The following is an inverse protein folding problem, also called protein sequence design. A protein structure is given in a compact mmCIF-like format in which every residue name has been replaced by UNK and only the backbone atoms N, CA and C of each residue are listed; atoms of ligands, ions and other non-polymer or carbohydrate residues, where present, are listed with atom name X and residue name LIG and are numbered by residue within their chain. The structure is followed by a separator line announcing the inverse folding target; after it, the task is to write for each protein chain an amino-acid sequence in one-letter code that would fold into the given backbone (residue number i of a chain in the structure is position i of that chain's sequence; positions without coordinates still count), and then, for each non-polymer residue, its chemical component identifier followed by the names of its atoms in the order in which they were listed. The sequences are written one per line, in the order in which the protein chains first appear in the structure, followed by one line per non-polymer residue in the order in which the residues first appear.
data_IF_606253958241
#
_entry.id   IF_606253958241
#
_cell.length_a   1.000
_cell.length_b   1.000
_cell.length_c   1.000
_cell.angle_alpha   90.00
_cell.angle_beta   90.00
_cell.angle_gamma   90.00
#
_symmetry.space_group_name_H-M   'P 1'
#
loop_
_entity.id
_entity.type
_entity.pdbx_description
1 polymer ?
#
# COMPACT_ATOMS: atom_id res chain seq x y z
N UNK A 1 10.59 -1.30 7.63
CA UNK A 1 10.50 -0.75 6.11
C UNK A 1 12.06 -0.29 5.33
N UNK A 2 12.59 0.61 6.43
CA UNK A 2 14.20 0.64 5.74
C UNK A 2 14.73 -0.80 5.86
N UNK A 3 14.63 -2.04 6.69
CA UNK A 3 15.27 -3.27 6.48
C UNK A 3 14.57 -4.59 5.81
N UNK A 4 13.47 -3.39 5.00
CA UNK A 4 13.00 -4.43 3.80
C UNK A 4 13.56 -3.72 2.50
N UNK A 5 14.37 -2.93 2.85
CA UNK A 5 14.44 -1.90 1.51
C UNK A 5 13.72 -0.98 0.59
N UNK A 6 12.69 -0.39 1.36
CA UNK A 6 11.70 0.18 1.25
C UNK A 6 11.72 1.68 1.47
N UNK A 7 11.63 2.75 0.50
CA UNK A 7 11.60 4.20 0.95
C UNK A 7 10.04 4.36 0.91
N UNK A 8 9.81 5.31 2.32
CA UNK A 8 8.42 5.77 2.40
C UNK A 8 8.45 7.22 3.12
N UNK A 9 7.74 7.98 2.62
CA UNK A 9 7.88 9.19 3.01
C UNK A 9 6.77 9.32 4.70
N UNK A 10 7.19 9.56 5.67
CA UNK A 10 6.64 9.67 6.68
C UNK A 10 5.85 11.13 7.07
N UNK A 11 5.11 12.12 7.10
CA UNK A 11 4.48 13.05 7.32
C UNK A 11 4.07 13.32 8.81
N UNK A 12 4.27 14.56 9.76
CA UNK A 12 3.89 14.60 10.42
C UNK A 12 4.11 16.03 10.92
N UNK A 13 3.57 16.66 11.71
CA UNK A 13 3.85 18.62 11.86
C UNK A 13 5.14 19.10 11.73
N UNK A 14 5.00 20.00 10.58
CA UNK A 14 4.21 20.79 10.21
C UNK A 14 2.28 20.61 9.08
N UNK A 15 3.50 19.54 8.33
CA UNK A 15 2.82 19.27 7.01
C UNK A 15 1.59 18.68 7.65
N UNK A 16 1.46 17.96 8.52
CA UNK A 16 -0.50 17.29 9.54
C UNK A 16 -0.46 17.80 10.34
N UNK A 17 -1.65 17.67 10.91
CA UNK A 17 -2.21 17.97 12.22
C UNK A 17 -0.91 17.41 13.41
N UNK A 18 -1.16 17.21 14.77
CA UNK A 18 -0.15 16.06 15.56
C UNK A 18 -0.85 15.12 15.57
N UNK A 19 -2.49 15.02 15.76
CA UNK A 19 -2.90 14.15 15.83
C UNK A 19 -3.06 12.97 14.18
N UNK A 20 -2.91 13.48 13.15
CA UNK A 20 -3.00 12.55 11.59
C UNK A 20 -1.82 12.54 10.73
N UNK A 21 -0.61 12.36 11.90
CA UNK A 21 0.58 11.46 11.41
C UNK A 21 0.01 10.33 10.27
N UNK A 22 0.88 9.94 9.03
CA UNK A 22 0.62 9.35 8.34
C UNK A 22 1.80 9.21 7.39
N UNK A 23 2.06 7.75 7.02
CA UNK A 23 2.64 7.35 5.43
C UNK A 23 2.17 7.90 4.37
N UNK A 24 2.76 8.54 3.59
CA UNK A 24 2.92 8.76 2.08
C UNK A 24 3.56 7.52 1.00
N UNK A 25 2.86 6.74 0.50
CA UNK A 25 3.42 6.42 -0.66
C UNK A 25 2.72 7.09 -2.12
N UNK A 26 4.41 6.89 -2.73
CA UNK A 26 4.13 7.90 -3.97
C UNK A 26 4.28 6.50 -4.83
N UNK A 27 3.48 6.02 -5.89
CA UNK A 27 3.05 5.17 -7.01
C UNK A 27 3.41 6.18 -8.51
N UNK A 28 4.36 5.45 -9.12
CA UNK A 28 4.42 6.04 -10.77
C UNK A 28 4.35 4.40 -11.80
N UNK A 29 4.32 5.15 -12.76
CA UNK A 29 4.20 4.11 -13.69
C UNK A 29 5.28 2.91 -13.96
N UNK A 30 6.68 3.45 -13.22
CA UNK A 30 7.84 2.75 -13.03
C UNK A 30 8.07 1.55 -12.07
N UNK A 31 6.94 1.86 -11.13
CA UNK A 31 7.12 0.52 -10.38
C UNK A 31 6.49 -0.81 -11.12
N UNK A 32 7.28 -1.32 -10.93
CA UNK A 32 6.68 -2.80 -11.72
C UNK A 32 5.87 -3.78 -10.52
N UNK A 33 4.96 -4.62 -10.93
CA UNK A 33 4.02 -5.42 -10.44
C UNK A 33 4.91 -6.12 -9.04
N UNK A 34 6.06 -6.38 -8.96
CA UNK A 34 6.53 -7.68 -8.12
C UNK A 34 6.88 -6.61 -6.81
N UNK A 35 7.56 -5.47 -7.31
CA UNK A 35 7.31 -4.51 -6.41
C UNK A 35 6.81 -3.64 -5.59
N UNK A 36 5.42 -3.82 -5.81
CA UNK A 36 4.08 -3.84 -5.81
C UNK A 36 3.94 -4.46 -4.30
N UNK A 37 3.93 -6.24 -5.25
CA UNK A 37 3.45 -6.98 -4.25
C UNK A 37 4.53 -7.18 -3.09
N UNK A 38 5.75 -7.10 -3.18
CA UNK A 38 6.64 -7.13 -2.15
C UNK A 38 6.57 -5.35 -1.03
N UNK A 39 5.81 -4.75 -1.55
CA UNK A 39 5.33 -3.41 -0.88
C UNK A 39 4.11 -4.09 -0.18
N UNK A 40 3.26 -4.72 -0.47
CA UNK A 40 2.09 -4.95 -0.05
C UNK A 40 2.06 -5.99 1.32
N UNK A 41 2.92 -6.74 0.91
CA UNK A 41 3.72 -8.12 2.02
C UNK A 41 4.31 -7.37 3.09
N UNK A 42 4.94 -6.71 2.81
CA UNK A 42 5.82 -5.82 4.10
C UNK A 42 5.04 -4.95 4.69
N UNK A 43 3.49 -4.07 4.11
CA UNK A 43 3.31 -3.45 4.68
C UNK A 43 1.80 -4.36 5.59
N UNK A 44 1.26 -5.11 5.32
CA UNK A 44 0.46 -6.59 5.71
C UNK A 44 1.10 -6.72 7.20
N UNK A 45 2.57 -7.49 7.24
CA UNK A 45 3.63 -7.55 8.31
C UNK A 45 3.36 -6.57 9.20
N UNK A 46 3.97 -5.44 8.81
CA UNK A 46 3.72 -3.81 9.61
C UNK A 46 2.11 -3.85 10.39
N UNK A 47 1.63 -3.93 9.25
CA UNK A 47 0.50 -3.57 10.05
C UNK A 47 -0.45 -4.65 11.01
N UNK A 48 0.41 -6.06 11.36
CA UNK A 48 -0.30 -6.46 12.20
C UNK A 48 0.70 -6.60 13.37
N UNK A 49 1.92 -6.01 13.31
CA UNK A 49 2.72 -5.68 13.97
C UNK A 49 2.24 -4.70 15.19
N UNK A 50 2.18 -3.55 14.33
CA UNK A 50 1.91 -2.43 14.99
C UNK A 50 0.55 -2.29 15.59
N UNK A 51 -0.35 -3.09 14.97
CA UNK A 51 -2.28 -3.03 15.52
C UNK A 51 -2.68 -2.07 14.69
N UNK A 52 -2.16 -1.91 13.41
CA UNK A 52 -2.86 -0.87 12.50
C UNK A 52 -3.66 -0.67 11.57
N UNK A 53 -4.27 -2.64 11.54
CA UNK A 53 -5.59 -2.93 10.62
C UNK A 53 -6.63 -2.64 11.06
N UNK A 54 -7.27 -1.17 11.53
CA UNK A 54 -8.52 -1.31 12.03
C UNK A 54 -9.72 -1.43 10.86
N UNK A 55 -9.54 -1.72 9.72
CA UNK A 55 -10.27 -1.95 8.43
C UNK A 55 -11.20 -3.48 9.39
N UNK A 56 -12.43 -3.51 9.60
CA UNK A 56 -13.17 -4.46 9.51
C UNK A 56 -13.81 -5.23 8.06
N UNK A 57 -13.18 -4.68 7.38
CA UNK A 57 -13.38 -5.42 6.00
C UNK A 57 -12.40 -7.10 6.19
N UNK A 58 -12.72 -7.90 5.74
CA UNK A 58 -12.12 -9.24 5.31
C UNK A 58 -11.22 -9.06 3.89
N UNK A 59 -9.99 -9.18 3.84
CA UNK A 59 -9.39 -9.10 3.21
C UNK A 59 -9.94 -9.92 2.08
N UNK A 60 -9.93 -9.55 0.51
CA UNK A 60 -10.92 -10.26 -0.33
C UNK A 60 -10.18 -11.91 -0.49
N UNK A 61 -10.57 -12.79 -0.48
CA UNK A 61 -10.63 -14.32 -0.94
C UNK A 61 -9.82 -14.36 -1.93
N UNK A 62 -10.00 -13.04 -3.16
CA UNK A 62 -10.18 -12.91 -4.54
C UNK A 62 -8.35 -13.13 -4.84
N UNK A 63 -7.51 -13.51 -5.07
CA UNK A 63 -6.00 -13.12 -5.38
C UNK A 63 -6.60 -12.18 -6.60
N UNK A 64 -6.21 -11.28 -6.28
CA UNK A 64 -6.47 -10.44 -7.76
C UNK A 64 -6.26 -10.76 -9.25
N UNK A 65 -7.32 -10.81 -9.90
CA UNK A 65 -7.53 -11.22 -11.45
C UNK A 65 -7.38 -10.43 -12.06
N UNK A 66 -5.78 -9.86 -12.28
CA UNK A 66 -5.34 -8.98 -13.06
C UNK A 66 -5.55 -9.94 -14.45
N UNK A 67 -6.76 -9.86 -15.03
CA UNK A 67 -7.06 -9.88 -16.31
C UNK A 67 -6.61 -8.90 -16.84
N UNK A 68 -5.37 -8.78 -17.85
CA UNK A 68 -5.35 -7.75 -19.21
C UNK A 68 -6.13 -7.60 -20.14
N UNK A 69 -7.56 -8.17 -19.97
CA UNK A 69 -8.63 -8.24 -20.96
C UNK A 69 -9.70 -6.97 -20.76
N UNK A 70 -9.83 -6.41 -19.59
CA UNK A 70 -10.83 -5.40 -19.21
C UNK A 70 -10.55 -4.09 -19.54
N UNK A 71 -9.73 -3.60 -20.23
CA UNK A 71 -9.74 -2.54 -21.23
C UNK A 71 -10.35 -2.70 -22.61
N UNK A 72 -11.12 -3.58 -22.35
CA UNK A 72 -12.58 -3.18 -24.18
C UNK A 72 -12.80 -2.41 -23.33
N UNK A 73 -12.77 -0.65 -23.54
CA UNK A 73 -13.02 0.27 -24.12
C UNK A 73 -14.88 0.04 -24.55
N UNK A 74 -15.64 0.00 -23.76
CA UNK A 74 -17.10 0.08 -24.46
C UNK A 74 -17.53 1.67 -25.05
N UNK A 75 -17.01 1.90 -26.40
CA UNK A 75 -17.33 3.38 -27.18
C UNK A 75 -17.15 4.44 -26.78
#
# INVERSE_FOLDING_TARGET
MLSKNIGVVVVGFPATPITESRARFCVSTAHTREMLDTVLNALDELGDFLCLKYSRHAKSSRPELYDETSFELED
#
